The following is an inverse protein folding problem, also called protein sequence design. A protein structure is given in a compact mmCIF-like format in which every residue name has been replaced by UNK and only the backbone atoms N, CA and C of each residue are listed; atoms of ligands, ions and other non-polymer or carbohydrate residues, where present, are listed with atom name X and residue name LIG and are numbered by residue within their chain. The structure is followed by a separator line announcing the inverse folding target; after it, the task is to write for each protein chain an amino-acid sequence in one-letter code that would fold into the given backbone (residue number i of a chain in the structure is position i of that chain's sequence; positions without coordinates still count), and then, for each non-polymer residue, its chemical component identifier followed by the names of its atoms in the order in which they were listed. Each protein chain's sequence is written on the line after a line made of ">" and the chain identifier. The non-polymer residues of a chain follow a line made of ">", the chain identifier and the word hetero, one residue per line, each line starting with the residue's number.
data_IF_814737805337
#
_entry.id   IF_814737805337
#
_cell.length_a   1.000
_cell.length_b   1.000
_cell.length_c   1.000
_cell.angle_alpha   90.00
_cell.angle_beta   90.00
_cell.angle_gamma   90.00
#
_symmetry.space_group_name_H-M   'P 1'
#
loop_
_entity.id
_entity.type
_entity.pdbx_description
1 polymer ?
#
# COMPACT_ATOMS: atom_id res chain seq x y z
N UNK A 1 11.30 -28.68 -22.32
CA UNK A 1 10.37 -29.43 -21.76
C UNK A 1 9.76 -29.13 -20.98
N UNK A 2 8.15 -28.84 -20.98
CA UNK A 2 7.17 -28.06 -20.01
C UNK A 2 7.40 -28.49 -18.21
N UNK A 3 7.74 -27.38 -17.91
CA UNK A 3 7.96 -27.43 -16.44
C UNK A 3 6.67 -27.53 -15.72
N UNK A 4 6.14 -28.78 -15.33
CA UNK A 4 5.04 -29.52 -14.53
C UNK A 4 4.88 -28.79 -13.25
N UNK A 5 3.75 -27.79 -12.73
CA UNK A 5 3.60 -27.05 -12.00
C UNK A 5 4.25 -28.52 -10.73
N UNK A 6 4.63 -28.31 -9.57
CA UNK A 6 4.76 -29.00 -8.52
C UNK A 6 3.62 -29.10 -7.57
N UNK A 7 2.89 -28.48 -7.57
CA UNK A 7 1.79 -27.79 -6.73
C UNK A 7 0.26 -28.03 -7.39
N UNK A 8 -0.52 -28.62 -7.07
CA UNK A 8 -1.82 -28.80 -7.58
C UNK A 8 -2.87 -28.24 -6.56
N UNK A 9 -2.48 -27.36 -5.44
CA UNK A 9 -3.35 -26.52 -4.89
C UNK A 9 -2.35 -25.82 -4.09
N UNK A 10 -3.23 -24.00 -3.77
CA UNK A 10 -2.31 -23.28 -3.19
C UNK A 10 -3.69 -22.86 -2.10
N UNK A 11 -2.89 -22.83 -1.26
CA UNK A 11 -3.42 -21.85 0.77
C UNK A 11 -2.73 -21.19 0.84
N UNK A 12 -3.85 -20.03 0.90
CA UNK A 12 -3.59 -18.48 1.10
C UNK A 12 -3.95 -18.60 3.07
N UNK A 13 -2.47 -17.84 3.40
CA UNK A 13 -2.61 -17.81 4.79
C UNK A 13 -2.43 -16.09 5.13
N UNK A 14 -3.33 -15.61 4.94
CA UNK A 14 -3.06 -14.28 5.13
C UNK A 14 -3.54 -13.47 7.11
N UNK A 15 -2.36 -12.78 7.38
CA UNK A 15 -2.40 -12.31 8.69
C UNK A 15 -3.45 -10.71 9.08
N UNK A 16 -4.78 -10.46 8.74
CA UNK A 16 -5.48 -9.28 8.43
C UNK A 16 -5.32 -8.46 9.74
N UNK A 17 -4.27 -7.47 9.83
CA UNK A 17 -3.69 -6.86 11.03
C UNK A 17 -3.97 -5.11 10.51
N UNK A 18 -4.90 -3.99 11.19
CA UNK A 18 -5.19 -3.16 10.66
C UNK A 18 -3.66 -2.33 10.68
N UNK A 19 -3.40 -1.67 8.96
CA UNK A 19 -2.18 -0.92 9.39
C UNK A 19 -2.94 0.28 8.57
N UNK A 20 -3.75 1.21 8.47
CA UNK A 20 -4.45 2.02 8.79
C UNK A 20 -3.65 3.02 9.78
N UNK A 21 -3.97 4.44 10.06
CA UNK A 21 -3.93 5.36 11.38
C UNK A 21 -5.31 4.72 11.95
N UNK A 22 -4.56 4.88 13.70
CA UNK A 22 -5.91 4.49 14.61
C UNK A 22 -6.55 5.93 14.40
N UNK A 23 -7.04 6.72 13.97
CA UNK A 23 -7.74 8.21 14.51
C UNK A 23 -8.05 8.18 12.92
N UNK A 24 -8.54 7.49 11.95
CA UNK A 24 -8.91 7.69 10.90
C UNK A 24 -10.51 8.73 10.90
N UNK A 25 -10.34 10.21 10.44
CA UNK A 25 -11.02 11.12 10.79
C UNK A 25 -11.18 11.55 9.52
N UNK A 26 -12.25 11.20 8.69
CA UNK A 26 -12.30 11.55 6.94
C UNK A 26 -13.09 12.65 7.23
N UNK A 27 -12.98 13.63 7.20
CA UNK A 27 -13.65 14.91 6.34
C UNK A 27 -14.21 14.41 5.12
N UNK A 28 -15.47 13.99 4.58
CA UNK A 28 -16.67 13.40 3.67
C UNK A 28 -15.55 12.94 2.20
N UNK A 29 -15.04 11.88 2.99
CA UNK A 29 -13.99 11.20 1.93
C UNK A 29 -13.21 11.27 1.37
N UNK A 30 -12.59 12.78 1.53
CA UNK A 30 -11.70 13.67 0.86
C UNK A 30 -10.08 13.95 1.60
N UNK A 31 -10.40 13.67 2.95
CA UNK A 31 -9.34 13.87 3.43
C UNK A 31 -9.03 12.88 5.00
N UNK A 32 -8.63 11.70 5.03
CA UNK A 32 -8.03 10.96 5.83
C UNK A 32 -6.82 11.37 6.65
N UNK A 33 -7.22 12.00 8.04
CA UNK A 33 -6.03 11.88 9.17
C UNK A 33 -5.67 10.46 10.11
N UNK A 34 -4.66 10.79 10.84
CA UNK A 34 -4.77 9.77 11.90
C UNK A 34 -3.20 9.55 12.01
N UNK A 35 -2.79 8.92 13.22
CA UNK A 35 -1.82 8.51 13.84
C UNK A 35 -1.61 6.92 13.43
N UNK A 36 -0.35 6.91 13.03
CA UNK A 36 0.19 5.82 13.00
C UNK A 36 1.14 5.31 13.94
N UNK A 37 0.78 4.06 14.52
CA UNK A 37 1.05 3.44 16.18
C UNK A 37 2.88 2.82 15.11
N UNK A 38 3.80 2.91 16.16
CA UNK A 38 5.18 2.83 16.30
C UNK A 38 5.96 2.83 17.10
N UNK A 39 6.84 2.60 17.67
CA UNK A 39 7.74 3.58 18.36
C UNK A 39 8.84 4.59 18.12
N UNK A 40 9.28 5.42 18.68
CA UNK A 40 10.02 7.23 18.35
C UNK A 40 11.17 6.64 17.53
N UNK A 41 11.53 4.96 17.75
CA UNK A 41 13.20 5.15 17.10
C UNK A 41 12.88 4.09 15.95
N UNK A 42 13.13 4.23 14.89
CA UNK A 42 12.80 3.23 13.43
C UNK A 42 13.27 2.26 13.83
N UNK A 43 14.50 2.01 14.31
CA UNK A 43 15.47 0.59 14.52
C UNK A 43 14.43 -0.35 15.98
N UNK A 44 14.17 0.35 16.78
CA UNK A 44 13.51 -0.03 17.99
C UNK A 44 12.00 -0.67 17.24
N UNK A 45 11.50 0.02 16.73
CA UNK A 45 10.30 -0.29 16.11
C UNK A 45 10.38 -1.59 14.96
N UNK A 46 11.25 -1.50 13.96
CA UNK A 46 11.78 -2.64 13.47
C UNK A 46 11.68 -3.99 14.67
N UNK A 47 12.41 -3.93 15.10
CA UNK A 47 12.48 -5.26 16.27
C UNK A 47 11.73 -5.62 16.74
N UNK A 48 10.77 -4.48 17.17
CA UNK A 48 9.27 -4.99 17.30
C UNK A 48 8.36 -5.11 16.82
N UNK A 49 8.13 -5.29 15.62
CA UNK A 49 7.69 -5.69 14.21
C UNK A 49 8.71 -6.74 13.95
N UNK A 50 9.58 -7.10 14.12
CA UNK A 50 10.03 -8.36 13.79
C UNK A 50 9.65 -9.62 14.36
N UNK A 51 9.56 -8.92 16.35
CA UNK A 51 9.14 -10.34 17.19
C UNK A 51 7.37 -10.77 16.81
N UNK A 52 6.68 -9.50 16.25
CA UNK A 52 5.52 -9.64 15.93
C UNK A 52 5.15 -10.63 14.81
N UNK A 53 5.71 -10.57 13.58
CA UNK A 53 6.11 -11.72 12.56
C UNK A 53 6.75 -12.90 13.18
N UNK A 54 7.35 -12.94 13.81
CA UNK A 54 7.91 -14.07 14.51
C UNK A 54 6.87 -14.80 15.16
N UNK A 55 6.34 -14.30 16.07
CA UNK A 55 4.97 -14.46 16.62
C UNK A 55 4.33 -15.29 15.81
N UNK A 56 3.35 -14.28 14.75
CA UNK A 56 2.42 -14.77 13.82
C UNK A 56 2.98 -16.17 12.89
N UNK A 57 4.00 -15.61 12.57
CA UNK A 57 4.47 -16.63 11.51
C UNK A 57 4.90 -18.02 12.34
N UNK A 58 5.25 -18.12 13.12
CA UNK A 58 5.43 -19.74 13.97
C UNK A 58 3.85 -19.87 14.43
N UNK A 59 2.92 -18.88 14.85
CA UNK A 59 1.09 -19.36 14.91
C UNK A 59 0.92 -19.97 13.22
N UNK A 60 0.99 -19.48 12.42
CA UNK A 60 0.56 -19.75 11.12
C UNK A 60 1.46 -21.25 10.76
N UNK A 61 2.15 -21.36 10.93
CA UNK A 61 3.00 -22.65 10.24
C UNK A 61 2.68 -23.82 11.13
N UNK A 62 2.74 -23.37 12.70
CA UNK A 62 2.03 -24.40 13.65
C UNK A 62 0.40 -24.45 13.56
N UNK A 63 -0.18 -23.88 12.86
CA UNK A 63 -1.95 -24.40 12.74
C UNK A 63 -1.91 -25.54 11.99
N UNK A 64 -3.07 -25.97 12.83
CA UNK A 64 -3.98 -27.53 12.34
C UNK A 64 -4.98 -27.49 11.17
N UNK A 65 -4.82 -25.82 10.53
CA UNK A 65 -5.79 -25.45 9.57
C UNK A 65 -5.18 -25.23 8.37
N UNK A 66 -3.71 -25.25 8.56
CA UNK A 66 -2.85 -25.22 7.64
C UNK A 66 -2.72 -26.75 6.87
N UNK A 67 -2.65 -26.76 5.83
CA UNK A 67 -2.36 -28.10 4.81
C UNK A 67 -0.74 -28.58 5.24
N UNK A 68 -0.80 -29.62 5.52
CA UNK A 68 0.55 -30.49 5.63
C UNK A 68 0.89 -30.96 3.83
N UNK A 69 0.09 -30.79 2.87
CA UNK A 69 0.38 -31.47 1.82
C UNK A 69 1.80 -30.62 1.49
N UNK A 70 2.57 -31.53 0.76
CA UNK A 70 3.52 -31.05 -0.22
C UNK A 70 3.12 -30.48 -1.61
N UNK A 71 1.98 -31.29 -2.16
CA UNK A 71 1.60 -30.62 -3.19
C UNK A 71 0.94 -29.04 -3.17
N UNK A 72 0.67 -28.98 -1.62
CA UNK A 72 0.17 -27.59 -1.60
C UNK A 72 0.94 -26.26 -1.41
N UNK A 73 1.16 -25.27 -2.13
CA UNK A 73 1.83 -24.03 -2.24
C UNK A 73 0.96 -23.20 -0.76
N UNK A 74 1.79 -22.90 0.46
CA UNK A 74 1.06 -22.00 1.21
C UNK A 74 1.46 -20.49 1.26
N UNK A 75 0.87 -19.45 0.79
CA UNK A 75 0.84 -18.18 0.54
C UNK A 75 0.64 -17.70 1.86
N UNK A 76 1.97 -16.84 2.88
CA UNK A 76 2.14 -16.21 3.94
C UNK A 76 1.79 -14.86 3.29
N UNK A 77 1.06 -13.94 3.76
CA UNK A 77 0.97 -12.68 3.63
C UNK A 77 0.66 -11.69 4.84
N UNK A 78 1.19 -10.71 4.74
CA UNK A 78 0.70 -8.81 5.80
C UNK A 78 0.80 -8.36 4.60
N UNK A 79 -0.28 -7.33 4.96
CA UNK A 79 -1.14 -6.53 4.43
C UNK A 79 0.32 -5.45 4.11
N UNK A 80 -0.15 -4.23 3.07
CA UNK A 80 0.53 -3.31 2.64
C UNK A 80 0.84 -2.34 3.92
N UNK A 81 2.07 -1.58 4.12
CA UNK A 81 2.47 -0.35 5.26
C UNK A 81 2.67 -1.38 6.24
N UNK A 82 2.56 -2.46 6.71
CA UNK A 82 2.69 -2.89 7.85
C UNK A 82 4.82 -2.58 8.39
N UNK A 83 5.22 -2.09 7.60
CA UNK A 83 6.49 -1.75 7.81
C UNK A 83 6.65 -0.47 7.37
N UNK A 84 5.80 0.42 8.03
CA UNK A 84 5.59 2.21 8.55
C UNK A 84 5.67 2.46 10.35
N UNK A 85 6.73 3.28 10.04
CA UNK A 85 6.92 4.05 11.44
C UNK A 85 5.88 5.39 11.42
N UNK A 86 6.02 5.57 13.23
CA UNK A 86 5.21 6.95 13.59
C UNK A 86 5.69 8.00 12.38
N UNK A 87 6.86 8.29 11.94
CA UNK A 87 6.70 9.61 11.49
C UNK A 87 6.27 8.99 9.77
N UNK A 88 6.17 7.69 9.72
CA UNK A 88 5.68 7.17 8.02
C UNK A 88 6.98 6.15 7.78
N UNK A 89 7.47 6.76 6.33
CA UNK A 89 8.57 5.79 6.10
C UNK A 89 9.87 5.83 6.88
N UNK A 90 10.12 4.50 7.27
CA UNK A 90 11.71 4.71 7.97
C UNK A 90 12.91 5.28 7.51
N UNK A 91 13.61 6.33 8.23
CA UNK A 91 14.46 7.09 7.07
C UNK A 91 15.85 6.20 7.35
N UNK A 92 16.07 6.52 6.05
CA UNK A 92 17.72 6.19 5.51
C UNK A 92 19.09 7.01 5.95
N UNK A 93 19.78 7.30 6.71
CA UNK A 93 21.05 7.94 6.34
C UNK A 93 21.61 8.29 5.09
N UNK A 94 21.75 7.75 4.18
CA UNK A 94 22.14 7.52 2.59
C UNK A 94 21.30 7.64 1.52
N UNK A 95 21.48 7.57 0.76
CA UNK A 95 20.65 7.51 -0.73
C UNK A 95 20.51 6.62 -1.15
N UNK A 96 21.76 5.92 -1.32
CA UNK A 96 22.54 4.99 -2.32
C UNK A 96 23.06 3.54 -1.49
N UNK A 97 21.83 3.37 -0.04
CA UNK A 97 21.80 2.42 1.00
C UNK A 97 20.61 2.68 1.51
N UNK A 98 20.15 1.43 1.64
CA UNK A 98 18.84 1.23 2.02
C UNK A 98 18.28 0.65 2.94
N UNK A 99 19.19 0.96 4.35
CA UNK A 99 19.88 0.26 5.68
C UNK A 99 18.46 0.29 6.37
N UNK A 100 17.34 0.44 6.34
CA UNK A 100 15.78 0.17 6.98
C UNK A 100 15.43 -0.91 6.50
N UNK A 101 15.33 -1.21 5.31
CA UNK A 101 15.05 -2.18 4.39
C UNK A 101 16.01 -3.29 4.12
N UNK A 102 17.06 -3.35 4.77
CA UNK A 102 18.44 -4.07 4.81
C UNK A 102 18.05 -5.28 6.20
N UNK A 103 17.95 -3.77 7.03
CA UNK A 103 17.62 -4.75 8.46
C UNK A 103 16.57 -5.89 8.94
N UNK A 104 15.22 -5.12 8.17
CA UNK A 104 14.61 -6.10 8.13
C UNK A 104 14.08 -6.77 7.02
N UNK A 105 15.09 -7.11 6.18
CA UNK A 105 14.82 -8.08 5.11
C UNK A 105 15.34 -9.18 5.94
N UNK A 106 16.93 -8.80 6.26
CA UNK A 106 17.71 -9.67 6.97
C UNK A 106 16.51 -10.21 8.06
N UNK A 107 16.31 -9.83 8.62
CA UNK A 107 15.50 -10.35 9.71
C UNK A 107 14.41 -11.14 9.69
N UNK A 108 13.80 -10.56 8.90
CA UNK A 108 12.86 -11.66 7.89
C UNK A 108 13.25 -13.16 7.99
N UNK A 109 14.59 -12.91 7.31
CA UNK A 109 15.88 -13.86 6.71
C UNK A 109 15.88 -14.54 7.90
N UNK A 110 16.03 -14.19 8.84
CA UNK A 110 16.66 -14.78 10.67
C UNK A 110 15.34 -15.65 10.92
N UNK A 111 14.19 -15.20 11.20
CA UNK A 111 12.63 -15.72 11.35
C UNK A 111 12.32 -16.88 10.44
N UNK A 112 12.54 -16.45 9.00
CA UNK A 112 12.20 -17.89 8.82
C UNK A 112 13.38 -19.01 8.78
N UNK A 113 14.93 -18.84 8.62
CA UNK A 113 15.79 -20.10 8.82
C UNK A 113 16.01 -20.20 10.50
N UNK A 114 15.27 -19.65 11.16
CA UNK A 114 15.26 -20.39 12.62
C UNK A 114 14.27 -21.50 12.42
N UNK A 115 12.70 -20.59 11.91
CA UNK A 115 11.66 -22.01 11.98
C UNK A 115 11.96 -22.97 11.72
N UNK A 116 12.66 -22.86 10.20
CA UNK A 116 12.81 -23.98 9.02
C UNK A 116 14.29 -25.06 9.91
N UNK A 117 14.69 -24.81 10.59
CA UNK A 117 14.92 -26.03 11.90
C UNK A 117 13.96 -26.74 13.09
N UNK A 118 12.86 -26.26 12.80
CA UNK A 118 11.74 -26.78 13.39
C UNK A 118 10.66 -27.57 12.20
N UNK A 119 10.58 -27.24 11.26
CA UNK A 119 9.66 -27.73 10.39
C UNK A 119 9.98 -26.79 9.04
N UNK A 120 9.55 -28.05 7.96
CA UNK A 120 9.76 -27.77 6.60
C UNK A 120 8.63 -26.81 6.38
N UNK A 121 9.57 -25.50 5.51
CA UNK A 121 8.99 -24.50 5.06
C UNK A 121 9.23 -24.51 2.81
N UNK A 122 9.89 -25.80 2.60
CA UNK A 122 10.08 -25.90 0.99
C UNK A 122 9.07 -25.20 0.28
N UNK A 123 7.74 -25.56 0.98
CA UNK A 123 6.63 -25.14 0.13
C UNK A 123 5.83 -23.89 0.67
N UNK A 124 6.26 -23.06 0.69
CA UNK A 124 6.10 -21.73 1.37
C UNK A 124 6.61 -20.35 0.89
N UNK A 125 5.58 -19.97 0.01
CA UNK A 125 5.59 -18.42 -0.44
C UNK A 125 5.22 -17.33 1.06
N UNK A 126 6.57 -16.19 1.10
CA UNK A 126 6.00 -15.25 1.73
C UNK A 126 6.03 -13.89 1.60
N UNK A 127 4.89 -13.14 1.53
CA UNK A 127 5.29 -11.63 1.56
C UNK A 127 4.91 -11.14 2.76
N UNK A 128 5.84 -10.45 3.63
CA UNK A 128 5.75 -9.53 4.28
C UNK A 128 5.22 -7.95 4.22
N UNK A 129 4.04 -8.20 3.34
CA UNK A 129 3.33 -6.82 3.00
C UNK A 129 4.54 -5.72 2.99
N UNK A 130 4.12 -4.17 2.88
CA UNK A 130 4.82 -3.65 2.19
C UNK A 130 6.32 -2.95 3.57
N UNK A 131 7.20 -2.67 2.85
CA UNK A 131 8.29 -1.41 3.55
C UNK A 131 8.70 -0.23 2.69
N UNK A 132 8.19 0.73 3.44
CA UNK A 132 8.63 1.97 3.22
C UNK A 132 9.75 2.44 4.14
N UNK A 133 10.25 3.29 3.04
CA UNK A 133 11.51 3.82 3.17
C UNK A 133 12.03 5.00 2.91
N UNK A 134 12.60 6.23 3.06
CA UNK A 134 13.21 7.46 2.10
C UNK A 134 14.30 7.65 2.91
N UNK A 135 15.22 8.24 2.11
CA UNK A 135 16.41 9.20 2.61
C UNK A 135 16.30 10.48 2.61
N UNK A 136 14.97 10.88 2.14
CA UNK A 136 15.00 12.76 2.30
C UNK A 136 14.22 13.30 3.65
N UNK A 137 15.02 13.78 4.14
CA UNK A 137 14.77 14.43 5.37
C UNK A 137 13.10 14.84 6.01
N UNK A 138 12.55 14.41 6.77
CA UNK A 138 11.32 15.03 7.33
C UNK A 138 10.96 15.95 8.34
N UNK A 139 11.41 17.07 7.31
CA UNK A 139 10.70 18.81 7.89
C UNK A 139 9.63 18.72 7.38
N UNK A 140 8.64 18.31 7.06
CA UNK A 140 7.18 18.92 6.11
C UNK A 140 6.42 18.87 6.75
N UNK A 141 6.34 20.12 7.61
CA UNK A 141 4.86 21.09 7.07
C UNK A 141 5.75 22.61 6.74
N UNK A 142 5.42 22.27 5.66
CA UNK A 142 6.22 24.09 4.89
C UNK A 142 5.28 24.54 4.85
N UNK A 143 5.76 25.89 4.40
CA UNK A 143 4.52 27.19 4.25
C UNK A 143 3.33 27.03 3.37
N UNK A 144 4.04 25.45 2.50
CA UNK A 144 3.01 25.90 1.67
C UNK A 144 1.68 24.62 1.87
N UNK A 145 2.23 23.09 2.60
CA UNK A 145 1.23 22.68 3.48
C UNK A 145 -0.01 23.35 4.02
N UNK A 146 0.59 24.34 5.03
CA UNK A 146 0.15 25.25 5.72
C UNK A 146 -1.34 26.04 4.80
N UNK A 147 -0.69 26.51 3.70
CA UNK A 147 -1.38 27.23 2.35
C UNK A 147 -2.78 26.41 1.66
N UNK A 148 -2.04 25.20 1.56
CA UNK A 148 -3.00 24.17 0.56
C UNK A 148 -4.03 23.43 1.86
N UNK A 149 -3.84 23.44 3.32
CA UNK A 149 -4.55 23.19 4.11
C UNK A 149 -6.07 24.52 3.82
N UNK A 150 -5.44 25.88 4.12
CA UNK A 150 -6.23 27.11 3.92
C UNK A 150 -7.09 26.82 2.80
N UNK A 151 -6.33 26.61 1.54
CA UNK A 151 -6.65 26.72 -0.13
C UNK A 151 -7.86 25.80 -0.02
N UNK A 152 -7.71 25.02 0.43
CA UNK A 152 -8.55 23.51 0.37
C UNK A 152 -9.54 23.66 1.07
N UNK A 153 -9.38 24.32 2.37
CA UNK A 153 -10.77 24.19 3.40
C UNK A 153 -11.49 25.87 2.75
N UNK A 154 -10.97 26.58 2.57
CA UNK A 154 -12.05 27.46 1.21
C UNK A 154 -12.00 26.83 0.25
N UNK A 155 -11.79 26.08 -0.86
CA UNK A 155 -11.98 25.40 -1.70
C UNK A 155 -13.55 24.04 -1.52
N UNK A 156 -12.69 23.13 -0.33
CA UNK A 156 -14.88 22.64 -0.01
C UNK A 156 -15.74 23.60 0.76
N UNK A 157 -15.07 25.05 1.48
CA UNK A 157 -16.51 26.04 1.24
C UNK A 157 -16.70 26.31 0.37
N UNK A 158 -15.95 26.45 -0.78
CA UNK A 158 -17.08 26.60 -2.51
C UNK A 158 -17.47 25.78 -2.83
N UNK A 159 -17.10 23.97 -2.69
CA UNK A 159 -17.81 22.66 -2.59
C UNK A 159 -19.07 22.80 -2.45
N UNK A 160 -19.16 22.79 -0.77
CA UNK A 160 -20.28 22.82 0.11
C UNK A 160 -21.16 23.93 -0.08
N UNK A 161 -20.68 25.52 -0.93
CA UNK A 161 -21.77 26.35 -1.02
C UNK A 161 -22.61 25.92 -2.37
N UNK A 162 -22.23 25.78 -3.61
CA UNK A 162 -22.02 24.94 -4.85
C UNK A 162 -23.31 24.50 -4.60
N UNK A 163 -22.72 22.91 -4.09
CA UNK A 163 -23.86 22.00 -3.56
C UNK A 163 -24.87 22.19 -2.81
N UNK A 164 -24.84 23.14 -2.03
CA UNK A 164 -25.98 23.61 -0.71
C UNK A 164 -26.62 25.00 -1.77
N UNK A 165 -26.21 25.52 -2.86
CA UNK A 165 -27.19 26.04 -4.12
C UNK A 165 -27.44 25.83 -5.49
N UNK A 166 -27.05 24.29 -5.75
CA UNK A 166 -27.39 23.56 -6.55
C UNK A 166 -28.61 23.30 -6.76
N UNK A 167 -29.92 23.61 -7.49
CA UNK A 167 -30.97 22.77 -7.53
C UNK A 167 -30.99 21.05 -7.90
N UNK A 168 -31.49 20.58 -7.15
CA UNK A 168 -31.45 19.24 -6.93
C UNK A 168 -31.56 18.42 -8.07
N UNK A 169 -31.85 18.62 -9.37
CA UNK A 169 -31.40 18.41 -10.50
C UNK A 169 -29.78 18.48 -11.32
N UNK A 170 -28.96 19.45 -10.68
CA UNK A 170 -28.10 19.81 -11.24
C UNK A 170 -26.86 19.58 -11.27
N UNK A 171 -26.54 17.61 -10.50
CA UNK A 171 -25.57 16.85 -11.25
C UNK A 171 -24.39 17.26 -12.61
N UNK A 172 -24.83 18.28 -13.17
CA UNK A 172 -24.26 18.37 -14.59
C UNK A 172 -23.13 19.65 -14.21
N UNK A 173 -22.69 20.62 -13.44
CA UNK A 173 -21.48 21.70 -13.34
C UNK A 173 -20.56 21.18 -12.85
N UNK A 174 -20.30 20.11 -12.35
CA UNK A 174 -18.81 20.20 -11.62
C UNK A 174 -18.65 18.59 -12.79
N UNK A 175 -19.55 17.92 -13.20
CA UNK A 175 -19.23 17.27 -14.12
C UNK A 175 -18.99 17.66 -15.43
N UNK A 176 -19.69 18.76 -15.71
CA UNK A 176 -19.23 19.51 -16.83
C UNK A 176 -17.78 19.55 -16.79
N UNK A 177 -17.55 20.91 -15.96
CA UNK A 177 -16.11 21.43 -15.67
C UNK A 177 -15.26 20.29 -15.68
N UNK A 178 -15.19 19.35 -15.46
CA UNK A 178 -14.15 17.97 -14.96
C UNK A 178 -14.19 17.53 -17.00
N UNK A 179 -15.38 17.47 -17.66
CA UNK A 179 -15.45 16.64 -18.35
C UNK A 179 -14.89 18.12 -19.72
N UNK A 180 -14.97 19.57 -19.29
CA UNK A 180 -13.95 20.69 -19.93
C UNK A 180 -12.29 20.17 -19.75
N UNK A 181 -12.06 19.62 -18.21
CA UNK A 181 -10.66 19.85 -18.20
C UNK A 181 -10.23 18.48 -19.16
N UNK A 182 -11.17 17.41 -19.36
CA UNK A 182 -10.46 16.55 -20.08
C UNK A 182 -11.17 16.48 -21.79
N UNK A 183 -11.53 17.45 -21.60
CA UNK A 183 -11.60 17.58 -23.44
C UNK A 183 -12.92 17.68 -24.16
N UNK A 184 -13.64 16.58 -23.34
CA UNK A 184 -15.26 15.73 -23.68
C UNK A 184 -16.37 16.57 -23.84
N UNK A 185 -16.23 18.19 -23.15
CA UNK A 185 -17.31 19.30 -23.53
C UNK A 185 -16.32 20.71 -23.54
N UNK A 186 -17.04 21.25 -24.37
CA UNK A 186 -16.89 22.79 -24.68
C UNK A 186 -16.95 23.45 -23.43
N UNK A 187 -16.16 24.68 -23.07
CA UNK A 187 -16.88 25.57 -22.26
C UNK A 187 -17.52 26.49 -22.70
N UNK A 188 -18.95 26.58 -22.44
CA UNK A 188 -20.15 27.54 -23.08
C UNK A 188 -19.64 28.81 -22.43
N UNK A 189 -19.01 29.26 -22.21
CA UNK A 189 -18.56 30.80 -21.89
C UNK A 189 -16.79 30.81 -21.23
N UNK A 190 -16.25 32.33 -20.61
CA UNK A 190 -15.63 32.63 -20.01
C UNK A 190 -14.74 31.65 -18.77
N UNK A 191 -16.05 31.93 -18.31
CA UNK A 191 -16.20 31.38 -16.86
C UNK A 191 -16.15 30.03 -16.88
N UNK A 192 -16.47 29.16 -17.09
CA UNK A 192 -16.53 27.74 -17.33
C UNK A 192 -14.81 27.47 -18.11
N UNK A 193 -13.98 28.03 -18.22
CA UNK A 193 -13.08 28.30 -18.98
C UNK A 193 -12.09 28.21 -17.87
N UNK A 194 -12.04 29.29 -17.36
CA UNK A 194 -11.45 29.79 -15.97
C UNK A 194 -11.29 29.19 -14.88
N UNK A 195 -12.52 28.59 -14.34
CA UNK A 195 -12.99 27.94 -13.46
C UNK A 195 -12.56 25.92 -13.91
N UNK A 196 -12.81 26.07 -14.93
CA UNK A 196 -12.08 24.35 -14.96
C UNK A 196 -10.07 24.10 -15.39
N UNK A 197 -10.50 25.70 -16.05
CA UNK A 197 -8.21 26.10 -15.81
C UNK A 197 -8.20 26.06 -14.76
N UNK A 198 -8.59 26.58 -13.59
CA UNK A 198 -8.33 26.77 -12.43
C UNK A 198 -8.36 25.31 -11.42
N UNK A 199 -9.47 24.86 -11.93
CA UNK A 199 -9.39 22.63 -11.56
C UNK A 199 -8.34 21.95 -11.50
N UNK A 200 -8.12 22.63 -13.19
CA UNK A 200 -6.54 21.90 -13.64
C UNK A 200 -5.53 22.22 -13.11
N UNK A 201 -5.66 23.34 -12.46
CA UNK A 201 -3.97 24.01 -12.07
C UNK A 201 -4.31 23.41 -10.58
N UNK A 202 -5.41 23.56 -10.03
CA UNK A 202 -5.21 22.84 -8.60
C UNK A 202 -5.28 21.32 -8.53
N UNK A 203 -5.69 20.95 -9.30
CA UNK A 203 -5.16 19.24 -9.68
C UNK A 203 -3.91 18.91 -10.51
N UNK A 204 -3.61 19.69 -10.76
CA UNK A 204 -1.95 19.45 -11.17
C UNK A 204 -0.80 20.59 -10.13
N UNK A 205 -1.29 20.68 -8.98
CA UNK A 205 -0.77 21.37 -7.95
C UNK A 205 0.43 19.82 -7.56
N UNK A 206 1.43 20.31 -7.61
CA UNK A 206 2.46 19.54 -7.28
C UNK A 206 2.90 19.61 -5.87
N UNK A 207 2.34 18.47 -4.83
CA UNK A 207 2.87 18.78 -3.22
C UNK A 207 3.92 18.69 -3.43
N UNK A 208 5.02 19.21 -2.68
CA UNK A 208 6.74 19.21 -2.16
C UNK A 208 6.93 17.77 -1.73
N UNK A 209 5.99 16.52 -1.13
CA UNK A 209 6.24 15.64 -1.19
C UNK A 209 6.06 14.80 -2.30
N UNK A 210 5.40 14.94 -2.75
CA UNK A 210 5.79 14.17 -4.43
C UNK A 210 7.20 14.00 -4.86
N UNK A 211 7.95 15.39 -4.42
CA UNK A 211 9.09 14.78 -4.94
C UNK A 211 9.89 14.42 -4.47
N UNK A 212 9.60 13.72 -2.86
CA UNK A 212 10.02 12.99 -1.71
C UNK A 212 10.52 11.55 -2.46
N UNK A 213 11.83 10.96 -2.37
CA UNK A 213 12.29 9.55 -2.63
C UNK A 213 11.90 8.96 -1.51
N UNK A 214 11.09 8.18 -1.65
CA UNK A 214 9.89 7.39 -0.80
C UNK A 214 10.32 6.24 -2.14
N UNK A 215 10.30 5.05 -1.43
CA UNK A 215 10.12 3.75 -1.59
C UNK A 215 9.26 2.49 -0.71
N UNK A 216 8.25 2.03 -1.73
CA UNK A 216 7.18 1.32 -0.94
C UNK A 216 7.89 -0.36 -1.56
N UNK A 217 8.13 -1.23 -1.03
CA UNK A 217 8.59 -2.55 -1.12
C UNK A 217 8.24 -3.51 -0.78
N UNK A 218 7.68 -4.92 -1.40
CA UNK A 218 7.29 -6.00 -0.82
C UNK A 218 8.35 -6.94 -0.82
N UNK A 219 9.01 -7.31 0.37
CA UNK A 219 9.97 -8.73 0.47
C UNK A 219 9.12 -9.81 0.01
N UNK A 220 9.54 -10.67 -0.48
CA UNK A 220 9.43 -11.88 -1.20
C UNK A 220 10.56 -13.01 -0.87
N UNK A 221 9.74 -13.93 -0.22
CA UNK A 221 11.04 -15.13 0.13
C UNK A 221 10.03 -16.37 -0.38
N UNK A 222 11.03 -17.20 -1.21
CA UNK A 222 10.86 -18.60 -1.53
C UNK A 222 11.90 -19.57 -1.29
N UNK A 223 12.10 -20.60 -1.35
CA UNK A 223 13.42 -21.48 -1.40
C UNK A 223 14.82 -20.90 -1.29
N UNK A 224 14.98 -20.09 -0.45
CA UNK A 224 15.85 -19.71 -0.01
C UNK A 224 16.30 -18.47 -1.13
N UNK A 225 15.58 -17.59 -1.96
CA UNK A 225 15.43 -16.98 -2.65
C UNK A 225 14.56 -15.60 -1.68
N UNK A 226 15.53 -14.70 -1.55
CA UNK A 226 14.61 -13.75 -1.09
C UNK A 226 14.73 -12.53 -2.74
N UNK A 227 13.83 -11.92 -2.61
CA UNK A 227 13.45 -11.17 -4.05
C UNK A 227 12.70 -9.70 -3.39
N UNK A 228 12.46 -8.60 -4.11
CA UNK A 228 11.67 -7.38 -4.15
C UNK A 228 10.91 -6.74 -4.87
N UNK A 229 9.81 -6.58 -4.58
CA UNK A 229 8.89 -5.81 -5.69
C UNK A 229 8.91 -4.62 -5.23
N UNK A 230 9.07 -3.53 -6.23
CA UNK A 230 9.15 -2.39 -6.20
C UNK A 230 7.48 -1.66 -6.13
N UNK A 231 6.43 -1.10 -5.86
CA UNK A 231 5.51 -0.16 -6.06
C UNK A 231 6.15 0.81 -7.21
N UNK A 232 5.02 0.53 -8.36
CA UNK A 232 5.09 1.28 -9.07
C UNK A 232 4.39 2.91 -9.19
N UNK A 233 3.13 2.67 -8.96
CA UNK A 233 2.12 3.90 -8.66
C UNK A 233 2.29 4.18 -7.38
N UNK A 234 2.55 5.39 -6.66
CA UNK A 234 2.60 5.80 -5.41
C UNK A 234 1.29 6.51 -5.24
N UNK A 235 0.96 6.12 -4.16
CA UNK A 235 -0.72 7.02 -3.49
C UNK A 235 0.46 7.96 -2.83
N UNK A 236 -0.34 9.48 -2.02
CA UNK A 236 -0.36 9.83 -0.82
C UNK A 236 0.06 9.42 0.07
N UNK A 237 -0.34 8.32 0.72
CA UNK A 237 -0.16 7.51 1.60
C UNK A 237 1.40 7.54 1.97
N UNK A 238 2.00 6.39 0.85
CA UNK A 238 3.04 6.81 0.80
C UNK A 238 4.45 7.56 1.13
N UNK A 239 3.97 8.87 0.77
CA UNK A 239 4.69 10.04 1.39
C UNK A 239 4.04 10.67 2.26
N UNK A 240 3.24 10.00 3.23
CA UNK A 240 3.22 10.59 4.90
C UNK A 240 4.30 10.40 5.48
N UNK A 241 5.36 11.69 5.05
CA UNK A 241 6.62 11.65 5.86
C UNK A 241 6.73 12.01 7.28
N UNK A 242 5.92 13.03 7.72
CA UNK A 242 5.93 13.73 8.97
C UNK A 242 4.46 13.59 10.12
N UNK A 243 4.62 13.29 11.15
CA UNK A 243 3.80 13.41 11.99
C UNK A 243 3.82 14.10 13.01
N UNK A 244 4.05 15.22 12.86
CA UNK A 244 4.27 16.88 13.75
C UNK A 244 2.64 16.84 14.72
N UNK A 245 2.53 15.85 15.22
CA UNK A 245 1.43 16.13 16.67
C UNK A 245 1.29 15.26 17.41
N UNK A 246 2.35 14.23 17.32
CA UNK A 246 2.02 13.91 19.23
C UNK A 246 1.80 14.95 20.25
N UNK A 247 2.89 15.49 20.41
CA UNK A 247 2.75 16.49 21.32
C UNK A 247 1.35 17.59 21.45
N UNK A 248 0.87 17.78 21.01
CA UNK A 248 -0.36 18.64 20.80
C UNK A 248 -1.91 17.44 20.47
N UNK A 249 -1.59 16.47 20.31
CA UNK A 249 -3.12 15.67 20.65
C UNK A 249 -4.25 16.01 19.23
N UNK A 250 -3.65 16.44 18.67
CA UNK A 250 -4.43 17.33 17.24
C UNK A 250 -3.85 16.41 15.98
N UNK A 251 -4.68 15.96 14.90
CA UNK A 251 -3.70 15.96 13.38
C UNK A 251 -3.48 17.41 12.63
N UNK A 252 -2.52 17.72 12.72
CA UNK A 252 -2.75 19.33 11.49
C UNK A 252 -3.01 18.52 10.24
N UNK A 253 -4.13 19.61 9.62
CA UNK A 253 -4.74 19.33 8.17
C UNK A 253 -3.80 19.54 7.01
N UNK A 254 -4.55 18.95 6.01
CA UNK A 254 -3.35 18.37 4.79
C UNK A 254 -4.74 17.81 3.41
N UNK A 255 -4.34 18.40 2.55
CA UNK A 255 -5.67 17.78 1.52
C UNK A 255 -5.14 16.78 0.68
N UNK A 256 -6.09 16.20 0.41
CA UNK A 256 -5.53 14.86 0.12
C UNK A 256 -6.21 14.83 -1.90
N UNK A 257 -6.84 15.27 -2.11
CA UNK A 257 -7.49 15.15 -3.48
C UNK A 257 -6.44 16.22 -4.50
N UNK A 258 -5.64 16.84 -4.33
CA UNK A 258 -5.07 17.50 -5.26
C UNK A 258 -3.53 17.42 -6.11
N UNK A 259 -3.09 16.07 -5.77
CA UNK A 259 -1.55 16.11 -6.20
C UNK A 259 -1.77 14.53 -7.61
N UNK A 260 -1.00 14.98 -8.87
CA UNK A 260 -0.62 13.82 -9.37
C UNK A 260 1.15 13.42 -8.58
N UNK A 261 0.83 12.14 -8.50
CA UNK A 261 2.37 11.21 -7.72
C UNK A 261 2.91 10.94 -9.11
N UNK A 262 4.29 10.65 -9.13
CA UNK A 262 4.86 10.49 -10.03
C UNK A 262 4.82 8.85 -9.95
N UNK A 263 5.31 8.37 -11.30
CA UNK A 263 5.29 6.94 -11.52
C UNK A 263 6.76 6.88 -10.88
N UNK A 264 6.99 5.36 -9.80
CA UNK A 264 8.54 5.46 -9.59
C UNK A 264 8.86 4.40 -10.65
N UNK A 265 9.16 4.72 -12.14
CA UNK A 265 9.89 4.57 -12.83
C UNK A 265 11.43 3.99 -12.85
N UNK A 266 12.18 3.13 -12.92
CA UNK A 266 13.47 2.50 -12.32
C UNK A 266 14.74 3.23 -12.06
N UNK A 267 14.66 4.32 -11.42
CA UNK A 267 15.79 5.49 -10.53
C UNK A 267 16.08 4.87 -9.65
N UNK A 268 17.51 4.68 -10.40
CA UNK A 268 18.80 4.14 -8.91
C UNK A 268 18.28 3.33 -8.09
N UNK A 269 17.82 2.29 -7.99
CA UNK A 269 17.09 2.23 -6.66
C UNK A 269 18.10 1.29 -5.72
N UNK A 270 18.16 1.82 -4.46
CA UNK A 270 19.70 0.90 -3.74
C UNK A 270 18.94 -0.12 -3.34
N UNK A 271 17.92 -0.76 -3.78
CA UNK A 271 17.47 -2.67 -3.39
C UNK A 271 17.28 -2.78 -5.12
N UNK A 272 17.90 -3.79 -5.57
CA UNK A 272 17.54 -4.62 -6.18
C UNK A 272 16.15 -4.99 -6.25
N UNK A 273 15.08 -4.87 -7.90
CA UNK A 273 13.57 -5.47 -7.61
C UNK A 273 13.31 -6.51 -8.26
N UNK A 274 12.50 -7.40 -8.80
CA UNK A 274 12.36 -7.77 -9.71
C UNK A 274 11.17 -6.71 -11.06
N UNK A 275 12.20 -7.02 -12.20
CA UNK A 275 11.43 -5.97 -13.37
C UNK A 275 10.29 -5.65 -13.54
N UNK A 276 9.51 -6.95 -13.28
CA UNK A 276 7.88 -7.01 -13.74
C UNK A 276 6.56 -7.30 -12.60
N UNK A 277 7.50 -7.87 -11.36
CA UNK A 277 6.80 -8.26 -10.55
C UNK A 277 6.30 -9.54 -10.45
N UNK A 278 6.96 -10.36 -11.18
CA UNK A 278 6.53 -11.56 -11.69
C UNK A 278 7.54 -12.88 -11.55
N UNK A 279 7.56 -13.91 -10.98
CA UNK A 279 8.38 -14.91 -10.59
C UNK A 279 7.67 -16.06 -10.48
N UNK A 280 8.33 -17.28 -11.08
CA UNK A 280 8.25 -18.52 -10.68
C UNK A 280 7.91 -19.04 -9.58
N UNK A 281 7.44 -19.75 -8.97
CA UNK A 281 7.31 -20.36 -7.75
C UNK A 281 6.65 -22.16 -8.01
N UNK A 282 7.59 -22.88 -8.29
CA UNK A 282 7.44 -24.68 -8.45
C UNK A 282 6.79 -24.83 -10.14
N UNK A 283 7.00 -23.85 -11.12
CA UNK A 283 6.46 -24.27 -11.78
C UNK A 283 5.29 -23.36 -12.39
N UNK A 284 4.25 -22.48 -11.00
CA UNK A 284 3.51 -21.39 -11.25
C UNK A 284 3.85 -20.56 -10.88
N UNK A 285 3.21 -19.44 -12.38
CA UNK A 285 3.79 -17.53 -12.65
C UNK A 285 2.96 -16.73 -11.82
N UNK A 286 3.70 -16.48 -10.93
CA UNK A 286 3.12 -15.73 -10.00
C UNK A 286 3.26 -14.20 -10.31
N UNK A 287 2.11 -13.19 -9.95
CA UNK A 287 2.53 -11.56 -9.99
C UNK A 287 2.17 -11.45 -8.99
N UNK A 288 2.96 -10.27 -8.35
CA UNK A 288 2.50 -9.49 -7.36
C UNK A 288 2.06 -8.05 -7.37
N UNK A 289 1.23 -7.55 -6.96
CA UNK A 289 0.85 -5.61 -7.24
C UNK A 289 0.93 -5.15 -5.09
N UNK A 290 0.79 -4.02 -5.23
CA UNK A 290 1.31 -3.44 -4.07
C UNK A 290 -0.14 -2.42 -4.53
N UNK A 291 -1.51 -2.67 -3.59
CA UNK A 291 -2.16 -1.43 -3.51
C UNK A 291 -2.80 -0.87 -4.87
N UNK A 292 -1.94 0.45 -5.54
CA UNK A 292 -2.52 1.67 -6.18
C UNK A 292 -2.02 0.91 -7.27
N UNK A 293 -0.81 -0.33 -7.63
CA UNK A 293 -0.63 -0.89 -9.13
C UNK A 293 -1.61 -1.34 -9.73
N UNK A 294 -2.80 -1.80 -8.57
CA UNK A 294 -3.53 -3.05 -8.64
C UNK A 294 -4.45 -2.26 -10.07
N UNK A 295 -5.00 -0.82 -8.73
CA UNK A 295 -5.90 -0.24 -9.27
C UNK A 295 -5.58 0.82 -10.99
N UNK A 296 -4.32 0.72 -10.70
CA UNK A 296 -3.41 1.04 -12.33
C UNK A 296 -3.22 -0.25 -13.45
N UNK A 297 -3.65 -1.13 -13.40
CA UNK A 297 -3.64 -1.97 -14.30
C UNK A 297 -2.13 -2.85 -14.52
N UNK A 298 -1.48 -2.81 -13.19
CA UNK A 298 0.35 -2.47 -14.03
C UNK A 298 0.88 -3.67 -14.47
N UNK A 299 0.40 -5.02 -13.88
CA UNK A 299 0.95 -6.55 -14.36
C UNK A 299 -0.72 -6.54 -15.33
N UNK A 300 -1.44 -6.17 -15.43
CA UNK A 300 -2.31 -5.99 -17.16
C UNK A 300 -1.61 -5.46 -18.11
N UNK A 301 -0.86 -3.96 -17.67
CA UNK A 301 -0.54 -3.72 -18.80
C UNK A 301 0.58 -4.37 -19.14
N UNK A 302 1.57 -5.27 -18.47
CA UNK A 302 2.58 -5.66 -18.80
C UNK A 302 2.14 -6.80 -20.21
N UNK A 303 1.04 -7.53 -18.92
CA UNK A 303 0.52 -8.82 -20.31
C UNK A 303 0.13 -8.40 -21.48
N UNK A 304 -0.70 -7.16 -21.60
CA UNK A 304 -1.53 -6.30 -22.96
C UNK A 304 -0.18 -6.06 -24.07
N UNK A 305 1.30 -5.64 -23.31
CA UNK A 305 2.58 -5.36 -23.91
C UNK A 305 3.23 -6.37 -24.24
N UNK A 306 2.70 -7.59 -23.80
CA UNK A 306 3.37 -8.59 -23.86
C UNK A 306 4.66 -9.14 -23.31
N UNK A 307 4.74 -8.03 -21.90
CA UNK A 307 6.25 -8.26 -20.91
C UNK A 307 6.04 -9.58 -20.29
N UNK A 308 4.68 -10.16 -19.56
CA UNK A 308 4.94 -11.17 -18.96
C UNK A 308 3.40 -12.52 -19.70
N UNK A 309 3.85 -13.27 -19.48
CA UNK A 309 2.70 -14.32 -19.37
C UNK A 309 1.27 -14.28 -18.79
N UNK A 310 0.10 -14.49 -18.88
CA UNK A 310 -0.80 -14.82 -18.22
C UNK A 310 -0.59 -15.70 -16.83
N UNK A 311 -0.75 -14.92 -15.64
CA UNK A 311 -0.39 -15.52 -14.45
C UNK A 311 -1.29 -16.76 -13.94
N UNK A 312 -0.79 -17.73 -13.18
CA UNK A 312 -1.89 -18.47 -12.55
C UNK A 312 -2.35 -17.96 -11.25
N UNK A 313 -1.62 -17.22 -10.74
CA UNK A 313 -2.01 -16.35 -9.46
C UNK A 313 -1.45 -14.81 -9.39
N UNK A 314 -2.19 -14.30 -8.82
CA UNK A 314 -1.89 -12.50 -8.61
C UNK A 314 -2.26 -12.13 -7.16
N UNK A 315 -1.22 -11.53 -6.75
CA UNK A 315 -1.69 -11.49 -5.48
C UNK A 315 -1.51 -9.65 -5.15
N UNK A 316 -2.40 -9.18 -4.46
CA UNK A 316 -2.47 -7.71 -3.81
C UNK A 316 -2.16 -7.84 -2.65
N UNK A 317 -1.62 -7.07 -2.36
CA UNK A 317 -1.19 -6.63 -0.78
C UNK A 317 -1.28 -5.23 -0.67
N UNK A 318 -2.48 -4.65 0.40
CA UNK A 318 -2.69 -3.32 0.07
C UNK A 318 -3.35 -2.56 1.40
N UNK A 319 -4.00 -1.66 1.43
CA UNK A 319 -4.16 -1.12 2.90
C UNK A 319 -5.64 0.02 2.03
N UNK A 320 -6.65 -0.55 2.05
CA UNK A 320 -7.34 -0.02 1.41
C UNK A 320 -7.97 0.25 0.02
N UNK A 321 -7.16 -1.09 -0.83
CA UNK A 321 -7.31 -1.45 -1.89
C UNK A 321 -8.78 -2.33 -2.08
N UNK A 322 -9.37 -2.39 -3.06
CA UNK A 322 -10.50 -3.71 -2.72
C UNK A 322 -10.04 -4.30 -4.71
N UNK A 323 -10.26 -5.38 -4.91
CA UNK A 323 -9.99 -6.28 -6.26
C UNK A 323 -10.51 -5.79 -6.92
N UNK A 324 -10.05 -5.17 -8.41
CA UNK A 324 -10.64 -5.27 -9.54
C UNK A 324 -10.69 -5.57 -10.66
N UNK A 325 -12.25 -6.52 -11.26
CA UNK A 325 -12.14 -7.57 -12.23
C UNK A 325 -11.03 -6.93 -13.39
N UNK A 326 -11.40 -5.73 -13.89
CA UNK A 326 -10.39 -4.96 -15.20
C UNK A 326 -9.39 -4.74 -14.94
N UNK A 327 -8.31 -5.60 -13.71
CA UNK A 327 -7.07 -5.41 -13.30
C UNK A 327 -6.62 -6.56 -13.24
N UNK A 328 -7.49 -7.81 -13.19
CA UNK A 328 -6.96 -8.88 -13.37
C UNK A 328 -6.14 -9.65 -14.53
N UNK A 329 -4.71 -9.55 -14.36
CA UNK A 329 -4.04 -10.20 -15.31
C UNK A 329 -3.42 -11.84 -15.39
N UNK A 330 -4.65 -12.18 -14.11
CA UNK A 330 -4.45 -14.03 -14.71
C UNK A 330 -4.97 -14.49 -16.04
N UNK A 331 -4.39 -15.46 -16.01
CA UNK A 331 -5.42 -16.57 -17.13
C UNK A 331 -7.07 -17.14 -16.96
N UNK A 332 -7.34 -17.50 -17.41
CA UNK A 332 -8.69 -18.08 -17.61
C UNK A 332 -8.52 -19.16 -15.92
N UNK A 333 -9.36 -19.34 -14.91
CA UNK A 333 -8.98 -19.83 -14.38
C UNK A 333 -8.08 -20.25 -13.12
N UNK A 334 -7.38 -18.72 -13.05
CA UNK A 334 -6.15 -18.75 -12.27
C UNK A 334 -6.72 -17.75 -10.85
N UNK A 335 -5.84 -17.45 -10.03
CA UNK A 335 -6.70 -17.07 -8.88
C UNK A 335 -6.40 -15.44 -8.55
N UNK A 336 -7.21 -14.86 -7.87
CA UNK A 336 -6.37 -13.46 -7.86
C UNK A 336 -6.83 -13.61 -6.06
N UNK A 337 -5.83 -12.93 -5.15
CA UNK A 337 -5.92 -12.84 -3.74
C UNK A 337 -5.37 -11.86 -3.11
N UNK A 338 -5.90 -11.50 -2.31
CA UNK A 338 -5.82 -10.00 -1.43
C UNK A 338 -5.34 -9.79 0.02
N UNK A 339 -4.18 -9.52 0.60
CA UNK A 339 -4.50 -9.18 1.87
C UNK A 339 -4.64 -7.91 2.23
N UNK A 340 -5.66 -7.42 2.37
CA UNK A 340 -6.14 -5.85 2.69
C UNK A 340 -5.58 -5.83 4.33
N UNK A 341 -5.44 -3.69 4.85
CA UNK A 341 -5.07 -3.40 5.99
C UNK A 341 -5.78 -2.98 6.51
N UNK A 342 -7.04 -2.25 5.83
CA UNK A 342 -8.13 -1.62 5.95
C UNK A 342 -9.66 -1.88 6.42
N UNK A 343 -9.74 -2.75 5.22
CA UNK A 343 -11.10 -3.73 5.11
C UNK A 343 -11.14 -4.84 6.05
N UNK A 344 -11.59 -4.87 7.37
CA UNK A 344 -11.88 -5.95 7.78
C UNK A 344 -13.12 -6.24 7.26
N UNK A 345 -12.90 -7.45 7.18
CA UNK A 345 -14.18 -7.81 7.01
C UNK A 345 -15.41 -8.11 8.15
N UNK A 346 -16.17 -7.60 8.30
CA UNK A 346 -16.95 -7.23 9.50
C UNK A 346 -17.58 -8.53 9.62
N UNK A 347 -16.94 -9.72 10.68
CA UNK A 347 -17.54 -10.89 10.92
C UNK A 347 -18.62 -10.65 11.43
N UNK A 348 -20.34 -11.43 10.80
CA UNK A 348 -21.15 -11.83 11.29
C UNK A 348 -21.30 -11.47 12.86
N UNK A 349 -22.23 -10.67 13.62
CA UNK A 349 -22.53 -11.14 14.92
C UNK A 349 -22.81 -12.46 15.35
N UNK A 350 -22.02 -13.02 16.62
CA UNK A 350 -21.95 -14.08 16.84
C UNK A 350 -20.33 -14.90 16.98
N UNK A 351 -19.53 -14.45 17.56
CA UNK A 351 -18.84 -15.40 18.29
C UNK A 351 -17.44 -14.27 18.57
N UNK A 352 -17.46 -14.06 20.54
CA UNK A 352 -16.61 -13.24 21.19
C UNK A 352 -14.89 -13.72 20.64
N UNK A 353 -14.61 -12.84 19.73
CA UNK A 353 -12.91 -13.15 19.99
C UNK A 353 -12.53 -12.12 21.07
N UNK A 354 -12.11 -13.05 22.82
CA UNK A 354 -11.74 -12.38 23.10
C UNK A 354 -10.77 -11.01 23.13
N UNK A 355 -10.95 -10.07 24.02
CA UNK A 355 -10.34 -9.20 23.75
C UNK A 355 -8.73 -9.64 24.76
N UNK A 356 -7.74 -9.56 23.73
CA UNK A 356 -6.49 -9.74 24.52
C UNK A 356 -6.42 -8.45 25.62
N UNK A 357 -6.33 -8.90 26.85
CA UNK A 357 -6.45 -7.40 27.72
C UNK A 357 -5.01 -6.68 27.16
N UNK A 358 -6.00 -5.40 27.31
CA UNK A 358 -5.07 -3.80 27.17
C UNK A 358 -4.43 -3.50 28.51
N UNK A 359 -4.31 -4.66 29.01
CA UNK A 359 -3.03 -3.77 30.35
C UNK A 359 -1.57 -4.20 30.04
N UNK A 360 -0.53 -3.60 30.22
CA UNK A 360 0.63 -3.46 30.16
C UNK A 360 0.96 -3.79 28.69
N UNK A 361 0.60 -3.55 27.59
CA UNK A 361 1.68 -2.41 26.64
C UNK A 361 1.37 -1.44 26.71
N UNK A 362 2.32 -0.49 27.94
CA UNK A 362 3.06 0.77 27.46
C UNK A 362 4.45 0.37 26.37
N UNK A 363 3.96 0.69 24.69
CA UNK A 363 4.78 1.21 24.11
C UNK A 363 5.28 2.66 24.94
#
# INVERSE_FOLDING_TARGET
>A
MKNTAIYTSVQFVGHVLSTTPLLKESVEEMSDWGIYLGLDKDGDDIAARLKIVSSVLLQAVSSKDVSSDAATLKVFTLPEFFWRGIRGAYFNSQKSIDEMYDKISSGLTGIIKNIEKQCDLSNWLFLFGSILTTSDITACITDMDTTLARVGDDYLSVYSLLKKNAPINSTSGVSKLLKIIDEKAAADNNYDKELSNLLCDILNMSDDLANKKVYNRCFVYYREKANSIQKEFKSKEDFILNNPSADKGVVEHYLQTMVDYPDVAAAQNPVQTLTYSTFDCGGLNIGVEICLDHSRKRLLGYLSKGRIKELDIQIVISCGMQLKKDSAATRQGGILFNCDGEYVIRRCSKRRLLPFPAKNLQL
#
